data_IF_584335330615
#
_entry.id   IF_584335330615
#
_cell.length_a   1.000
_cell.length_b   1.000
_cell.length_c   1.000
_cell.angle_alpha   90.00
_cell.angle_beta   90.00
_cell.angle_gamma   90.00
#
_symmetry.space_group_name_H-M   'P 1'
#
loop_
_entity.id
_entity.type
_entity.pdbx_description
1 polymer ?
#
# COMPACT_ATOMS: atom_id res chain seq x y z
N UNK A 1 17.09 -9.71 20.44
CA UNK A 1 17.24 -9.37 19.12
C UNK A 1 15.52 -9.61 18.60
N UNK A 2 14.57 -9.01 18.53
CA UNK A 2 13.88 -9.45 18.00
C UNK A 2 13.42 -10.02 16.36
N UNK A 3 13.39 -10.91 16.09
CA UNK A 3 13.68 -11.36 14.51
C UNK A 3 12.81 -10.55 13.54
N UNK A 4 13.43 -9.66 12.63
CA UNK A 4 12.48 -8.50 11.61
C UNK A 4 11.72 -9.83 10.92
N UNK A 5 12.25 -11.05 10.62
CA UNK A 5 11.63 -12.13 9.44
C UNK A 5 10.38 -12.09 10.74
N UNK A 6 10.07 -12.64 11.75
CA UNK A 6 9.07 -12.69 12.93
C UNK A 6 7.81 -11.75 12.97
N UNK A 7 8.43 -10.51 12.58
CA UNK A 7 7.43 -8.84 12.63
C UNK A 7 7.17 -9.46 11.79
N UNK A 8 7.45 -9.20 10.16
CA UNK A 8 7.54 -8.95 9.43
C UNK A 8 6.29 -9.94 8.97
N UNK A 9 6.66 -11.14 8.98
CA UNK A 9 5.36 -12.36 9.05
C UNK A 9 4.04 -12.05 9.63
N UNK A 10 3.91 -11.98 11.10
CA UNK A 10 2.98 -11.70 11.99
C UNK A 10 2.60 -10.41 11.15
N UNK A 11 2.81 -9.28 10.45
CA UNK A 11 2.13 -7.93 10.33
C UNK A 11 1.71 -8.60 9.07
N UNK A 12 1.88 -9.39 7.85
CA UNK A 12 1.59 -9.65 7.04
C UNK A 12 0.66 -10.43 7.13
N UNK A 13 0.04 -11.29 8.29
CA UNK A 13 -1.13 -12.03 8.47
C UNK A 13 -2.08 -11.32 9.04
N UNK A 14 -1.71 -10.09 10.11
CA UNK A 14 -2.53 -9.44 10.16
C UNK A 14 -3.59 -8.85 9.36
N UNK A 15 -2.16 -8.10 8.05
CA UNK A 15 -3.11 -7.63 7.47
C UNK A 15 -3.98 -8.34 6.40
N UNK A 16 -3.54 -9.06 6.27
CA UNK A 16 -4.43 -10.60 5.99
C UNK A 16 -6.14 -10.61 6.58
N UNK A 17 -6.13 -10.77 7.86
CA UNK A 17 -6.95 -10.93 8.58
C UNK A 17 -7.68 -8.96 8.88
N UNK A 18 -7.59 -7.97 8.59
CA UNK A 18 -8.00 -6.68 8.36
C UNK A 18 -8.90 -6.48 6.95
N UNK A 19 -7.96 -6.53 5.91
CA UNK A 19 -8.61 -6.53 4.28
C UNK A 19 -8.62 -8.04 3.85
N UNK A 20 -9.00 -9.09 3.88
CA UNK A 20 -8.60 -10.22 2.76
C UNK A 20 -8.85 -10.42 1.59
N UNK A 21 -9.84 -9.32 1.09
CA UNK A 21 -10.67 -9.48 -0.47
C UNK A 21 -9.61 -8.20 -0.86
N UNK A 22 -8.43 -7.70 -0.47
CA UNK A 22 -7.46 -6.34 -0.66
C UNK A 22 -6.68 -6.62 -1.64
N UNK A 23 -6.60 -6.39 -3.07
CA UNK A 23 -5.46 -6.73 -4.48
C UNK A 23 -5.54 -5.41 -5.00
N UNK A 24 -4.18 -5.57 -5.14
CA UNK A 24 -3.16 -6.41 -5.21
C UNK A 24 -2.25 -6.31 -3.59
N UNK A 25 -1.75 -7.85 -3.43
CA UNK A 25 -0.94 -7.65 -2.94
C UNK A 25 0.51 -8.34 -3.71
N UNK A 26 1.88 -7.75 -3.45
CA UNK A 26 2.92 -8.13 -4.15
C UNK A 26 4.17 -8.39 -3.21
N UNK A 27 3.99 -8.58 -2.23
CA UNK A 27 4.98 -9.12 -1.20
C UNK A 27 5.42 -10.57 -1.28
N UNK A 28 6.99 -10.98 -1.29
CA UNK A 28 6.86 -12.32 -2.05
C UNK A 28 6.32 -13.31 -0.18
N UNK A 29 5.79 -12.65 0.53
CA UNK A 29 5.24 -13.33 1.82
C UNK A 29 4.15 -13.52 1.68
N UNK A 30 3.24 -12.76 0.91
CA UNK A 30 1.69 -12.72 0.84
C UNK A 30 1.60 -14.10 0.13
N UNK A 31 2.57 -14.79 -0.98
CA UNK A 31 2.62 -15.69 -1.73
C UNK A 31 2.83 -17.08 -0.96
N UNK A 32 4.24 -16.53 0.23
CA UNK A 32 4.38 -17.52 1.22
C UNK A 32 3.43 -18.38 1.44
N UNK A 33 2.75 -17.44 2.57
CA UNK A 33 2.11 -17.97 3.65
C UNK A 33 0.59 -18.67 3.18
N UNK A 34 0.68 -19.08 1.97
CA UNK A 34 -0.75 -20.11 1.68
C UNK A 34 -1.77 -20.50 2.57
N UNK A 35 -3.21 -19.26 2.24
CA UNK A 35 -4.02 -20.22 3.39
C UNK A 35 -4.15 -18.49 3.83
N UNK A 36 -5.43 -18.02 3.68
CA UNK A 36 -5.91 -16.50 4.44
C UNK A 36 -5.81 -17.23 6.03
N UNK A 37 -5.57 -16.86 7.03
CA UNK A 37 -5.84 -16.77 8.37
C UNK A 37 -7.85 -16.17 8.60
N UNK A 38 -8.36 -17.43 9.41
CA UNK A 38 -9.59 -16.82 9.03
C UNK A 38 -10.21 -15.82 9.37
N UNK A 39 -11.17 -15.18 8.78
CA UNK A 39 -11.31 -13.68 9.17
C UNK A 39 -12.30 -13.15 9.98
N UNK A 40 -12.27 -14.13 11.12
CA UNK A 40 -12.54 -14.07 12.30
C UNK A 40 -11.89 -13.15 13.62
N UNK A 41 -10.86 -12.71 13.17
CA UNK A 41 -10.18 -11.81 14.35
C UNK A 41 -9.55 -10.28 13.48
N UNK A 42 -10.56 -9.37 12.63
CA UNK A 42 -9.89 -8.24 12.40
C UNK A 42 -9.49 -7.04 13.56
N UNK A 43 -10.44 -7.71 14.77
CA UNK A 43 -10.43 -6.37 15.72
C UNK A 43 -9.27 -6.31 16.49
N UNK A 44 -9.02 -8.30 16.89
CA UNK A 44 -7.35 -8.82 16.91
C UNK A 44 -6.13 -7.68 16.44
N UNK A 45 -6.47 -8.02 14.90
CA UNK A 45 -5.41 -7.60 14.07
C UNK A 45 -4.80 -6.48 14.42
N UNK A 46 -6.20 -5.63 14.43
CA UNK A 46 -5.84 -4.00 14.26
C UNK A 46 -5.42 -3.68 15.63
N UNK A 47 -5.50 -4.21 17.00
CA UNK A 47 -4.98 -4.12 18.13
C UNK A 47 -4.13 -4.49 18.37
N UNK A 48 -3.05 -5.45 17.65
CA UNK A 48 -2.10 -6.06 17.53
C UNK A 48 -1.16 -5.12 16.84
N UNK A 49 -1.31 -4.72 15.65
CA UNK A 49 -0.65 -3.70 14.79
C UNK A 49 -0.78 -2.35 15.70
N UNK A 50 -1.71 -1.58 16.11
CA UNK A 50 -2.01 -0.24 16.82
C UNK A 50 -0.46 -0.56 18.14
N UNK A 51 -0.87 -1.92 18.67
CA UNK A 51 -0.03 -2.56 19.75
C UNK A 51 1.50 -2.46 19.38
N UNK A 52 1.94 -2.93 17.84
CA UNK A 52 3.08 -2.77 17.51
C UNK A 52 3.76 -1.84 16.97
N UNK A 53 2.79 -0.72 16.46
CA UNK A 53 3.25 0.25 15.63
C UNK A 53 4.94 1.02 15.88
N UNK A 54 5.10 1.31 17.21
CA UNK A 54 6.36 1.66 17.18
C UNK A 54 8.01 0.80 16.97
N UNK A 55 7.38 -0.22 16.94
CA UNK A 55 8.43 -1.06 16.90
C UNK A 55 8.11 -1.19 15.33
N UNK A 56 7.01 -2.04 14.68
CA UNK A 56 6.82 -1.94 13.07
C UNK A 56 7.19 -0.93 12.53
N UNK A 57 7.06 0.34 12.94
CA UNK A 57 7.65 1.50 12.03
C UNK A 57 9.36 1.79 12.33
N UNK A 58 9.88 1.31 13.30
CA UNK A 58 11.42 0.97 13.62
C UNK A 58 11.51 0.00 12.39
N UNK A 59 10.86 -1.13 12.58
CA UNK A 59 11.40 -1.80 11.58
C UNK A 59 11.41 -1.29 10.13
N UNK A 60 10.49 -0.30 9.73
CA UNK A 60 10.57 0.16 8.26
C UNK A 60 11.53 0.86 8.35
N UNK A 61 12.36 1.85 8.68
CA UNK A 61 13.16 3.11 9.28
C UNK A 61 14.41 2.27 9.14
N UNK A 62 14.77 1.12 10.23
CA UNK A 62 15.76 0.39 9.55
C UNK A 62 16.35 -0.75 8.32
N UNK A 63 15.52 -0.51 8.08
CA UNK A 63 15.18 -1.59 6.11
C UNK A 63 14.64 -1.04 5.31
N UNK A 64 15.02 0.41 5.76
CA UNK A 64 14.44 1.34 4.35
C UNK A 64 15.64 1.26 2.95
N UNK A 65 16.78 0.46 3.43
CA UNK A 65 17.31 0.19 2.03
C UNK A 65 17.44 -1.90 2.00
N UNK A 66 16.72 -2.30 2.23
CA UNK A 66 16.68 -3.50 2.19
C UNK A 66 14.89 -4.20 1.85
N UNK A 67 15.23 -5.51 1.29
CA UNK A 67 13.98 -5.75 0.61
C UNK A 67 12.89 -6.09 2.06
N UNK A 68 12.53 -6.17 2.51
CA UNK A 68 11.92 -6.34 3.86
C UNK A 68 11.27 -4.76 4.16
N UNK A 69 12.05 -3.96 3.81
CA UNK A 69 11.25 -2.53 4.22
C UNK A 69 9.71 -2.01 3.35
N UNK A 70 9.44 -2.11 2.25
CA UNK A 70 8.59 -1.90 1.55
C UNK A 70 7.45 -2.96 2.10
N UNK A 71 8.09 -3.92 2.50
CA UNK A 71 6.89 -5.16 2.73
C UNK A 71 6.15 -4.92 3.99
N UNK A 72 7.06 -4.22 5.07
CA UNK A 72 6.49 -3.83 5.93
C UNK A 72 5.42 -2.72 5.89
N UNK A 73 5.63 -1.74 4.66
CA UNK A 73 5.33 -0.67 4.44
C UNK A 73 3.93 -1.00 3.80
N UNK A 74 3.74 -2.06 3.19
CA UNK A 74 2.94 -3.28 2.13
C UNK A 74 1.59 -3.10 3.34
N UNK A 75 2.55 -4.09 4.07
CA UNK A 75 1.44 -5.25 5.82
C UNK A 75 0.59 -4.41 6.21
N UNK A 76 1.17 -2.81 6.81
CA UNK A 76 0.64 -2.06 7.39
C UNK A 76 -0.67 -0.97 6.09
N UNK A 77 -1.13 -1.79 5.44
CA UNK A 77 -1.90 -0.78 4.27
C UNK A 77 -3.36 -1.07 5.22
N UNK A 78 -3.73 -2.72 5.59
CA UNK A 78 -5.43 -2.52 5.76
C UNK A 78 -5.33 -1.40 7.04
N UNK A 79 -4.42 -1.38 8.08
CA UNK A 79 -4.49 -0.91 9.34
C UNK A 79 -4.64 0.55 9.08
N UNK A 80 -3.75 1.36 8.03
CA UNK A 80 -3.86 2.56 7.49
C UNK A 80 -5.31 2.99 7.08
N UNK A 81 -5.55 2.03 6.34
CA UNK A 81 -7.51 2.52 5.65
C UNK A 81 -8.38 2.24 6.65
N UNK A 82 -8.35 1.59 8.07
CA UNK A 82 -9.06 1.63 8.53
C UNK A 82 -8.68 2.30 9.78
N UNK A 83 -7.90 2.87 10.19
CA UNK A 83 -7.28 3.67 11.32
C UNK A 83 -7.58 5.43 11.15
N UNK A 84 -6.99 5.58 9.26
CA UNK A 84 -7.04 6.95 8.90
C UNK A 84 -5.80 7.95 9.07
N UNK A 85 -4.97 6.66 9.69
CA UNK A 85 -3.64 7.65 9.95
C UNK A 85 -2.55 8.41 8.71
N UNK A 86 -2.89 9.34 7.84
CA UNK A 86 -2.61 9.96 6.85
C UNK A 86 -1.22 10.06 6.41
N UNK A 87 -1.02 11.18 7.57
CA UNK A 87 0.43 11.39 7.47
C UNK A 87 1.58 10.14 8.19
N UNK A 88 1.28 9.61 8.92
CA UNK A 88 1.94 8.21 9.12
C UNK A 88 2.13 7.27 8.06
N UNK A 89 0.60 7.11 7.34
CA UNK A 89 0.84 6.36 6.00
C UNK A 89 2.16 7.40 4.88
N UNK A 90 1.60 8.63 4.78
CA UNK A 90 2.77 8.91 3.70
C UNK A 90 4.35 8.77 4.18
N UNK A 91 4.71 8.80 5.51
CA UNK A 91 5.87 8.50 6.07
C UNK A 91 6.19 7.20 5.53
N UNK A 92 5.58 5.96 5.94
CA UNK A 92 5.57 4.95 6.16
C UNK A 92 5.80 4.68 4.41
N UNK A 93 4.96 4.92 3.72
CA UNK A 93 4.89 4.60 1.95
C UNK A 93 6.50 5.06 1.68
N UNK A 94 6.93 6.46 2.13
CA UNK A 94 8.02 7.22 1.81
C UNK A 94 9.18 6.40 2.04
N UNK A 95 9.44 5.99 3.31
CA UNK A 95 10.74 4.94 3.78
C UNK A 95 10.41 3.40 3.40
N UNK A 96 9.80 2.56 2.83
CA UNK A 96 8.99 1.98 2.13
C UNK A 96 9.12 2.40 0.59
N UNK A 97 9.08 3.33 -0.02
CA UNK A 97 9.70 3.62 -1.29
C UNK A 97 11.30 3.53 -1.94
N UNK A 98 11.98 3.84 -0.81
CA UNK A 98 13.18 4.19 -1.08
C UNK A 98 14.04 2.43 -0.78
N UNK A 99 13.51 1.74 -0.13
CA UNK A 99 13.72 0.08 -0.22
C UNK A 99 12.76 -1.08 -1.63
N UNK A 100 11.57 -0.18 -2.08
CA UNK A 100 11.30 -0.58 -3.60
C UNK A 100 12.21 -0.67 -4.56
N UNK A 101 12.62 0.56 -4.16
CA UNK A 101 13.94 1.07 -5.53
C UNK A 101 14.63 0.50 -5.66
N UNK A 102 15.24 -0.45 -4.71
CA UNK A 102 16.64 -0.94 -4.51
C UNK A 102 16.21 -2.44 -5.02
N UNK A 103 14.93 -2.47 -4.24
CA UNK A 103 13.65 -4.45 -4.65
C UNK A 103 14.18 -5.18 -5.90
N UNK A 104 14.60 -5.79 -6.60
CA UNK A 104 14.45 -6.42 -7.37
C UNK A 104 12.91 -7.03 -7.65
N UNK A 105 12.06 -6.84 -6.78
CA UNK A 105 10.38 -7.19 -7.08
C UNK A 105 9.61 -5.76 -7.72
N UNK A 106 9.46 -6.13 -9.44
CA UNK A 106 9.63 -4.73 -10.55
C UNK A 106 7.96 -4.12 -9.57
N UNK A 107 6.91 -4.86 -8.90
CA UNK A 107 5.53 -4.43 -8.24
C UNK A 107 5.97 -3.60 -7.25
N UNK A 108 7.28 -3.67 -6.53
CA UNK A 108 7.00 -3.18 -5.40
C UNK A 108 6.99 -1.58 -5.26
N UNK A 109 7.77 -0.67 -6.54
CA UNK A 109 8.28 0.08 -6.90
C UNK A 109 6.07 1.13 -6.68
N UNK A 110 5.88 0.50 -8.12
CA UNK A 110 4.25 1.21 -8.15
C UNK A 110 3.71 0.40 -6.64
N UNK A 111 3.52 -0.07 -6.30
CA UNK A 111 2.73 -0.28 -5.18
C UNK A 111 2.97 0.49 -4.01
N UNK A 112 4.21 0.92 -3.90
CA UNK A 112 4.66 1.81 -2.94
C UNK A 112 4.01 3.45 -3.15
N UNK A 113 4.31 3.84 -4.71
CA UNK A 113 3.85 4.58 -5.09
C UNK A 113 2.27 4.98 -4.59
N UNK A 114 1.66 3.97 -5.38
CA UNK A 114 -0.10 4.06 -4.94
C UNK A 114 -0.46 3.61 -3.68
N UNK A 115 0.06 3.16 -2.85
CA UNK A 115 0.02 3.86 -1.28
C UNK A 115 0.14 5.13 -0.78
N UNK A 116 1.36 5.61 -1.49
CA UNK A 116 1.56 7.40 -1.08
C UNK A 116 0.29 8.25 -1.92
N UNK A 117 0.23 7.79 -3.43
CA UNK A 117 -1.22 8.61 -3.77
C UNK A 117 -2.16 8.90 -2.44
N UNK A 118 -2.88 7.64 -2.14
CA UNK A 118 -3.72 7.09 -1.07
C UNK A 118 -3.66 8.30 0.37
N UNK A 119 -2.08 8.15 0.98
CA UNK A 119 -2.24 9.35 1.70
C UNK A 119 -2.11 10.41 1.71
N UNK A 120 -1.86 11.04 0.38
CA UNK A 120 -1.81 12.54 0.32
C UNK A 120 -3.47 12.76 -0.57
N UNK A 121 -4.03 11.90 -1.09
CA UNK A 121 -5.23 11.99 -0.99
C UNK A 121 -6.11 12.25 0.19
N UNK A 122 -5.82 11.12 1.00
CA UNK A 122 -6.54 11.44 2.38
C UNK A 122 -6.33 12.89 3.34
N UNK A 123 -5.08 13.62 2.69
CA UNK A 123 -4.52 14.60 3.42
C UNK A 123 -5.00 15.81 2.35
N UNK A 124 -5.89 15.42 1.38
CA UNK A 124 -6.75 16.29 0.06
C UNK A 124 -5.00 16.97 -0.29
N UNK A 125 -3.94 16.87 -0.49
CA UNK A 125 -2.41 17.40 -0.76
C UNK A 125 -2.71 16.70 -2.44
N UNK A 126 -3.69 16.73 -3.15
CA UNK A 126 -3.82 16.16 -4.22
C UNK A 126 -3.04 17.04 -5.42
N UNK A 127 -2.20 18.01 -5.13
CA UNK A 127 -0.67 18.11 -5.86
C UNK A 127 0.27 17.18 -6.08
N UNK A 128 0.66 16.72 -4.20
CA UNK A 128 1.67 15.56 -4.56
C UNK A 128 1.09 14.58 -4.98
N UNK A 129 -0.53 13.74 -4.47
CA UNK A 129 -0.93 12.72 -5.27
C UNK A 129 -1.05 12.05 -6.68
N UNK A 130 -1.04 13.30 -7.42
CA UNK A 130 -1.30 13.66 -8.86
C UNK A 130 0.12 12.54 -9.73
N UNK A 131 1.09 12.99 -9.34
CA UNK A 131 2.28 12.38 -10.06
C UNK A 131 2.91 11.10 -9.09
N UNK A 132 2.57 11.07 -8.06
CA UNK A 132 2.61 9.06 -7.42
C UNK A 132 1.64 8.71 -8.08
N UNK A 133 0.48 8.44 -8.35
CA UNK A 133 -0.84 7.87 -8.94
C UNK A 133 -0.34 7.68 -10.70
N UNK A 134 0.38 8.77 -10.67
CA UNK A 134 0.73 8.83 -12.70
C UNK A 134 1.78 8.05 -13.01
N UNK A 135 2.77 8.22 -11.93
CA UNK A 135 4.18 7.65 -11.75
C UNK A 135 3.65 5.64 -11.85
N UNK A 136 3.30 5.30 -10.77
CA UNK A 136 2.19 4.33 -10.62
C UNK A 136 1.48 3.80 -11.53
N UNK A 137 0.80 4.38 -12.28
CA UNK A 137 -0.01 3.83 -13.33
C UNK A 137 0.86 3.34 -14.55
N UNK A 138 1.37 3.92 -15.07
CA UNK A 138 2.95 4.09 -16.17
C UNK A 138 3.49 2.77 -15.67
N UNK A 139 3.87 2.83 -14.63
CA UNK A 139 5.00 1.50 -14.38
C UNK A 139 4.42 -0.16 -14.29
N UNK A 140 3.06 0.37 -13.38
CA UNK A 140 1.53 -1.00 -13.71
C UNK A 140 1.39 -1.37 -15.18
N UNK A 141 1.50 -0.21 -15.97
CA UNK A 141 1.12 -0.79 -17.32
C UNK A 141 2.31 -1.34 -17.89
N UNK A 142 3.32 -0.62 -18.13
CA UNK A 142 4.97 -1.38 -18.17
C UNK A 142 4.92 -3.11 -18.29
N UNK A 143 4.51 -3.39 -16.70
CA UNK A 143 4.30 -4.50 -16.55
C UNK A 143 3.30 -5.29 -16.23
N UNK A 144 2.19 -4.92 -17.28
CA UNK A 144 0.91 -5.80 -17.54
C UNK A 144 0.33 -5.38 -16.37
N UNK A 145 0.10 -5.62 -15.30
CA UNK A 145 -0.45 -5.66 -14.20
C UNK A 145 -1.83 -4.67 -14.10
N UNK A 146 -2.68 -5.34 -14.53
CA UNK A 146 -3.99 -4.96 -14.28
C UNK A 146 -4.59 -4.60 -12.97
N UNK A 147 -4.58 -5.88 -12.10
CA UNK A 147 -5.32 -4.73 -10.82
C UNK A 147 -4.46 -4.10 -10.24
N UNK A 148 -3.04 -3.51 -10.11
CA UNK A 148 -1.92 -2.60 -10.15
C UNK A 148 -2.90 -1.15 -10.92
N UNK A 149 -2.73 -1.06 -12.43
CA UNK A 149 -3.44 -0.31 -13.01
C UNK A 149 -4.63 0.60 -12.62
N UNK A 150 -5.81 -0.55 -12.34
CA UNK A 150 -6.99 -0.34 -11.82
C UNK A 150 -6.92 0.47 -10.15
N UNK A 151 -6.11 0.23 -9.52
CA UNK A 151 -6.01 0.72 -8.76
C UNK A 151 -5.27 1.79 -8.39
N UNK A 152 -4.47 2.33 -9.11
CA UNK A 152 -4.20 3.70 -9.63
C UNK A 152 -4.99 4.62 -10.75
N UNK A 153 -5.41 4.60 -11.26
CA UNK A 153 -6.54 4.73 -11.95
C UNK A 153 -7.71 5.42 -11.47
N UNK A 154 -7.94 4.54 -10.14
CA UNK A 154 -9.01 4.75 -9.19
C UNK A 154 -8.67 5.54 -8.24
N UNK A 155 -6.99 6.16 -8.19
CA UNK A 155 -6.77 6.97 -7.31
C UNK A 155 -6.68 8.58 -8.16
N UNK A 156 -6.66 8.57 -9.58
CA UNK A 156 -6.64 9.63 -10.31
C UNK A 156 -7.99 9.92 -10.73
N UNK A 157 -8.94 9.11 -10.57
CA UNK A 157 -10.41 9.39 -10.29
C UNK A 157 -10.56 10.28 -9.26
N UNK A 158 -10.03 9.93 -8.19
CA UNK A 158 -10.81 10.94 -6.98
C UNK A 158 -10.13 12.05 -6.73
N UNK A 159 -8.64 12.13 -7.27
CA UNK A 159 -8.06 13.15 -7.44
C UNK A 159 -8.61 14.50 -8.21
N UNK A 160 -9.10 13.61 -9.37
CA UNK A 160 -10.40 14.62 -10.62
C UNK A 160 -11.26 14.95 -9.81
N UNK A 161 -12.36 13.81 -9.03
CA UNK A 161 -13.51 14.72 -8.16
C UNK A 161 -12.91 15.72 -7.41
N UNK A 162 -12.09 15.48 -6.82
CA UNK A 162 -11.41 16.71 -5.81
C UNK A 162 -11.00 17.91 -6.28
N UNK A 163 -10.76 17.63 -7.55
CA UNK A 163 -9.87 18.86 -8.08
C UNK A 163 -11.13 19.98 -9.25
N UNK A 164 -12.27 19.09 -9.09
CA UNK A 164 -13.52 19.25 -10.06
C UNK A 164 -13.34 19.33 -11.14
N UNK A 165 -12.77 18.21 -11.71
CA UNK A 165 -12.06 18.38 -13.03
C UNK A 165 -13.06 16.69 -13.36
N UNK A 166 -14.71 16.58 -13.40
CA UNK A 166 -15.27 15.88 -13.77
C UNK A 166 -15.31 15.12 -14.90
N UNK A 167 -14.84 15.62 -16.41
CA UNK A 167 -14.49 14.61 -17.17
C UNK A 167 -13.69 13.57 -16.51
N UNK A 168 -12.40 14.40 -16.52
CA UNK A 168 -10.89 13.36 -15.93
C UNK A 168 -11.47 11.98 -15.63
N UNK A 169 -12.43 12.29 -13.96
CA UNK A 169 -12.77 11.54 -13.28
C UNK A 169 -13.78 10.36 -13.64
N UNK A 170 -14.45 10.91 -14.72
CA UNK A 170 -15.30 9.64 -15.15
C UNK A 170 -14.43 8.53 -16.24
N UNK A 171 -12.98 9.09 -16.61
CA UNK A 171 -12.57 8.50 -17.63
C UNK A 171 -12.25 7.77 -16.45
N UNK A 172 -11.44 8.46 -15.86
CA UNK A 172 -10.17 7.04 -15.09
C UNK A 172 -11.44 5.67 -14.10
N UNK A 173 -12.52 6.66 -13.59
CA UNK A 173 -13.23 5.52 -13.18
C UNK A 173 -13.90 4.56 -13.84
N UNK A 174 -14.53 4.88 -14.91
CA UNK A 174 -14.82 4.18 -15.99
C UNK A 174 -13.56 3.33 -16.44
N UNK A 175 -12.06 3.24 -16.83
CA UNK A 175 -11.18 2.82 -17.42
C UNK A 175 -10.66 1.48 -15.86
N UNK A 176 -10.82 2.00 -14.88
CA UNK A 176 -10.82 1.31 -13.37
C UNK A 176 -11.81 0.22 -12.77
N UNK A 177 -12.87 0.23 -14.06
CA UNK A 177 -14.07 -0.87 -13.73
C UNK A 177 -14.12 -1.70 -14.98
N UNK A 178 -13.02 -1.87 -15.74
CA UNK A 178 -12.92 -2.66 -17.15
C UNK A 178 -11.70 -2.74 -16.86
N UNK A 179 -11.06 -4.32 -16.29
CA UNK A 179 -9.91 -4.87 -16.45
C UNK A 179 -9.59 -5.84 -17.57
#
# INVERSE_FOLDING_TARGET
MTNTATLLEETVKNDWRIIPDRAPRVGPLYAALTGAPDASDTQEALTWISGNYTRLLAAVEDNRHAEEGWQFAEALHGWFVTCGAQADRVRVYTLGLESARESMTPEATPQMLTGLASGHIGTRDYAAARPAAEEALSLWQEYGHQAGQAAALGKLGVIATGTDRAEEALEHLGAARHP
#
